data_IF_974953547097
#
_entry.id   IF_974953547097
#
_cell.length_a   1.000
_cell.length_b   1.000
_cell.length_c   1.000
_cell.angle_alpha   90.00
_cell.angle_beta   90.00
_cell.angle_gamma   90.00
#
_symmetry.space_group_name_H-M   'P 1'
#
loop_
_entity.id
_entity.type
_entity.pdbx_description
1 polymer ?
#
# COMPACT_ATOMS: atom_id res chain seq x y z
N UNK A 1 6.41 4.56 2.87
CA UNK A 1 5.37 4.67 2.51
C UNK A 1 4.00 3.62 2.90
N UNK A 2 3.40 3.52 3.47
CA UNK A 2 2.80 2.72 3.65
C UNK A 2 1.09 2.58 2.53
N UNK A 3 0.83 1.94 1.99
CA UNK A 3 -0.78 2.03 1.14
C UNK A 3 -1.56 0.85 1.07
N UNK A 4 -2.81 0.93 1.10
CA UNK A 4 -3.66 0.05 0.80
C UNK A 4 -4.41 0.49 -0.18
N UNK A 5 -4.95 -0.59 -1.20
CA UNK A 5 -5.50 0.47 -2.54
C UNK A 5 -6.43 -1.00 -2.61
N UNK A 6 -7.70 -0.85 -3.24
CA UNK A 6 -8.80 -1.75 -3.77
C UNK A 6 -8.87 -1.19 -5.53
N UNK A 7 -9.72 -1.79 -5.64
CA UNK A 7 -9.92 -1.85 -7.19
C UNK A 7 -10.61 -0.10 -7.92
N UNK A 8 -11.41 0.55 -6.53
CA UNK A 8 -12.14 1.48 -6.71
C UNK A 8 -11.05 2.59 -5.89
N UNK A 9 -10.48 2.27 -5.26
CA UNK A 9 -9.49 3.89 -4.76
C UNK A 9 -8.27 3.48 -3.78
N UNK A 10 -7.63 4.20 -3.72
CA UNK A 10 -6.40 3.85 -2.34
C UNK A 10 -7.25 4.62 -1.28
N UNK A 11 -7.04 3.96 -0.19
CA UNK A 11 -8.15 3.61 0.81
C UNK A 11 -7.62 4.34 2.11
N UNK A 12 -6.12 4.20 2.27
CA UNK A 12 -5.17 5.00 2.78
C UNK A 12 -3.82 4.82 2.64
N UNK A 13 -2.83 5.96 2.48
CA UNK A 13 -1.68 6.30 2.62
C UNK A 13 -1.01 7.19 3.69
N UNK A 14 0.09 6.30 4.25
CA UNK A 14 0.65 6.82 5.18
C UNK A 14 2.17 7.57 5.05
N UNK A 15 2.72 8.47 4.57
CA UNK A 15 3.80 8.90 4.53
C UNK A 15 4.64 9.21 5.82
N UNK A 16 6.35 8.01 5.81
CA UNK A 16 7.20 8.38 6.93
C UNK A 16 8.32 9.22 6.11
N UNK A 17 8.89 9.75 7.31
CA UNK A 17 10.28 10.72 6.88
C UNK A 17 10.87 10.71 7.49
N UNK A 18 12.09 10.30 7.00
CA UNK A 18 13.34 9.78 8.03
C UNK A 18 13.14 8.94 8.92
N UNK A 19 12.19 8.23 8.74
CA UNK A 19 11.97 6.75 9.86
C UNK A 19 11.95 5.22 8.90
N UNK A 20 12.33 4.50 9.54
CA UNK A 20 12.00 3.35 8.67
C UNK A 20 10.96 2.44 9.38
N UNK A 21 10.20 1.76 7.83
CA UNK A 21 8.84 1.36 8.88
C UNK A 21 9.63 -0.19 9.28
N UNK A 22 8.91 -0.40 10.49
CA UNK A 22 8.76 -1.77 11.72
C UNK A 22 7.18 -2.04 12.15
N UNK A 23 7.50 -3.58 12.63
CA UNK A 23 6.52 -3.91 12.91
C UNK A 23 5.37 -3.12 13.62
N UNK A 24 6.03 -2.18 14.57
CA UNK A 24 5.14 -0.97 15.67
C UNK A 24 4.13 0.12 14.41
N UNK A 25 5.27 0.21 14.12
CA UNK A 25 4.20 1.53 12.84
C UNK A 25 3.45 0.67 12.23
N UNK A 26 3.84 -0.43 11.38
CA UNK A 26 3.09 -0.97 10.57
C UNK A 26 1.89 -1.54 11.53
N UNK A 27 1.60 -2.44 12.82
CA UNK A 27 0.12 -2.49 13.49
C UNK A 27 -0.52 -1.22 13.59
N UNK A 28 0.02 -0.01 13.95
CA UNK A 28 -0.42 1.21 14.04
C UNK A 28 -0.93 1.88 13.22
N UNK A 29 -0.78 1.38 11.49
CA UNK A 29 -1.34 1.37 10.63
C UNK A 29 -2.35 0.53 10.24
N UNK A 30 -2.50 -0.78 10.41
CA UNK A 30 -3.32 -1.96 10.24
C UNK A 30 -4.49 -0.96 11.46
N UNK A 31 -4.25 -0.74 12.52
CA UNK A 31 -5.49 -0.32 13.49
C UNK A 31 -6.17 1.40 12.96
N UNK A 32 -5.18 1.70 12.09
CA UNK A 32 -6.23 3.16 11.31
C UNK A 32 -7.05 2.46 10.51
N UNK A 33 -6.69 1.26 9.63
CA UNK A 33 -7.14 0.97 8.64
C UNK A 33 -8.55 0.58 8.94
N UNK A 34 -8.57 -0.59 10.17
CA UNK A 34 -9.65 -0.61 10.55
C UNK A 34 -10.88 0.39 10.77
N UNK A 35 -10.29 1.26 10.99
CA UNK A 35 -11.35 2.19 11.55
C UNK A 35 -11.94 3.33 10.36
N UNK A 36 -10.97 2.90 9.19
CA UNK A 36 -11.42 3.71 7.49
C UNK A 36 -12.33 2.71 7.17
N UNK A 37 -12.35 1.34 7.44
CA UNK A 37 -13.17 0.16 6.82
C UNK A 37 -14.31 -0.06 6.97
N UNK A 38 -14.87 -0.26 9.26
CA UNK A 38 -15.63 -0.75 9.41
C UNK A 38 -15.45 -1.87 10.01
N UNK A 39 -16.77 -2.44 9.51
CA UNK A 39 -16.91 -4.06 10.05
C UNK A 39 -17.30 -4.68 8.62
N UNK A 40 -16.77 -5.73 8.53
CA UNK A 40 -16.73 -6.34 7.19
C UNK A 40 -16.10 -7.67 6.93
N UNK A 41 -16.26 -8.48 5.65
CA UNK A 41 -14.90 -9.89 5.55
C UNK A 41 -13.87 -8.88 4.22
N UNK A 42 -13.08 -8.83 4.96
CA UNK A 42 -11.81 -8.31 4.12
C UNK A 42 -10.69 -9.09 4.77
N UNK A 43 -10.21 -9.39 3.29
CA UNK A 43 -8.70 -10.21 3.04
C UNK A 43 -7.60 -8.52 2.75
N UNK A 44 -6.64 -8.65 3.69
CA UNK A 44 -5.41 -8.01 3.07
C UNK A 44 -4.22 -8.51 2.34
N UNK A 45 -3.97 -8.31 1.50
CA UNK A 45 -2.85 -9.65 0.92
C UNK A 45 -1.63 -8.36 0.91
N UNK A 46 -0.80 -8.99 1.48
CA UNK A 46 0.83 -8.13 1.76
C UNK A 46 1.54 -8.57 0.75
N UNK A 47 3.11 -7.98 0.53
CA UNK A 47 4.28 -8.54 0.51
C UNK A 47 4.64 -9.72 1.71
N UNK A 48 5.75 -10.17 1.06
CA UNK A 48 6.44 -11.28 2.82
C UNK A 48 7.39 -10.42 3.25
N UNK A 49 7.22 -9.12 3.22
CA UNK A 49 8.11 -8.52 4.41
C UNK A 49 7.75 -9.03 6.04
N UNK A 50 9.11 -9.52 6.75
CA UNK A 50 9.42 -9.61 7.71
C UNK A 50 8.69 -8.83 8.59
N UNK A 51 8.37 -7.87 8.62
CA UNK A 51 7.97 -6.95 9.79
C UNK A 51 6.09 -6.96 9.13
N UNK A 52 5.86 -7.14 8.25
CA UNK A 52 4.10 -8.16 8.22
C UNK A 52 3.59 -8.60 9.19
N UNK A 53 4.64 -10.18 8.94
CA UNK A 53 4.82 -11.01 9.77
C UNK A 53 5.15 -10.82 11.18
N UNK A 54 5.76 -10.28 11.83
CA UNK A 54 5.77 -9.69 13.14
C UNK A 54 4.68 -9.20 14.22
N UNK A 55 4.31 -7.75 12.71
CA UNK A 55 3.13 -7.13 13.17
C UNK A 55 1.44 -7.85 13.25
N UNK A 56 1.66 -8.89 12.57
CA UNK A 56 0.39 -9.88 12.19
C UNK A 56 0.13 -10.85 13.25
N UNK A 57 1.62 -11.02 13.38
CA UNK A 57 1.82 -12.25 15.17
C UNK A 57 1.50 -11.74 16.26
N UNK A 58 1.54 -10.16 16.41
CA UNK A 58 1.46 -9.42 17.78
C UNK A 58 0.31 -8.74 17.87
N UNK A 59 -0.32 -8.56 16.74
CA UNK A 59 -1.89 -8.31 17.09
C UNK A 59 -2.90 -9.89 17.39
N UNK A 60 -3.43 -9.58 18.64
CA UNK A 60 -4.94 -10.38 19.33
C UNK A 60 -5.86 -10.15 18.31
N UNK A 61 -6.71 -10.61 17.62
CA UNK A 61 -8.12 -10.48 17.47
C UNK A 61 -8.40 -9.01 16.14
N UNK A 62 -7.58 -9.15 14.91
CA UNK A 62 -7.70 -8.59 14.06
C UNK A 62 -9.05 -9.02 13.26
N UNK A 63 -9.70 -7.79 12.57
CA UNK A 63 -11.25 -8.60 12.16
C UNK A 63 -10.79 -8.83 10.87
N UNK A 64 -9.49 -8.75 10.35
CA UNK A 64 -9.87 -9.09 9.11
C UNK A 64 -9.11 -10.31 8.38
N UNK A 65 -8.43 -11.18 7.37
CA UNK A 65 -7.93 -11.60 6.90
C UNK A 65 -6.53 -11.57 6.35
N UNK A 66 -5.86 -12.04 6.43
CA UNK A 66 -4.17 -12.04 6.06
C UNK A 66 -3.66 -13.22 5.10
N UNK A 67 -3.36 -12.36 4.11
CA UNK A 67 -2.37 -13.51 2.87
C UNK A 67 -1.14 -12.97 2.43
N UNK A 68 -0.05 -13.54 2.28
CA UNK A 68 1.08 -12.75 1.98
C UNK A 68 1.68 -13.81 0.85
N UNK A 69 1.90 -12.81 -0.08
CA UNK A 69 2.52 -13.34 -1.63
C UNK A 69 4.08 -14.17 -1.69
N UNK A 70 3.76 -14.64 -2.12
CA UNK A 70 5.72 -15.11 -2.53
C UNK A 70 6.75 -14.46 -2.16
N UNK A 71 7.74 -15.45 -1.74
CA UNK A 71 8.76 -14.66 -1.51
C UNK A 71 9.58 -14.28 -3.07
N UNK A 72 9.99 -12.46 -3.33
CA UNK A 72 10.49 -12.29 -4.42
C UNK A 72 9.84 -12.34 -5.56
N UNK A 73 8.21 -11.76 -5.11
CA UNK A 73 6.97 -12.16 -6.27
C UNK A 73 6.56 -10.52 -6.48
N UNK A 74 7.29 -9.86 -6.89
CA UNK A 74 6.87 -7.87 -6.25
C UNK A 74 5.58 -7.75 -7.65
N UNK A 75 5.67 -8.52 -8.79
CA UNK A 75 4.97 -8.57 -9.56
C UNK A 75 3.39 -8.90 -9.62
N UNK A 76 3.35 -9.51 -8.43
CA UNK A 76 1.89 -10.05 -7.87
C UNK A 76 1.51 -8.78 -7.14
N UNK A 77 2.17 -8.00 -6.44
CA UNK A 77 2.04 -6.55 -6.02
C UNK A 77 1.27 -5.53 -6.50
N UNK A 78 -0.59 -5.60 -6.99
CA UNK A 78 -0.85 -4.25 -7.16
C UNK A 78 -0.26 -2.96 -6.80
N UNK A 79 0.27 -3.02 -5.36
CA UNK A 79 0.99 -1.79 -5.14
C UNK A 79 2.10 -1.09 -5.83
N UNK A 80 2.78 -2.40 -6.31
CA UNK A 80 3.93 -1.74 -7.03
C UNK A 80 3.87 -0.83 -8.10
N UNK A 81 2.64 -1.63 -9.15
CA UNK A 81 2.53 -0.26 -10.27
C UNK A 81 1.56 0.67 -9.92
N UNK A 82 1.29 0.81 -8.50
CA UNK A 82 0.51 2.07 -8.14
C UNK A 82 1.77 3.26 -7.46
N UNK A 83 2.53 2.64 -6.73
CA UNK A 83 3.97 3.77 -6.35
C UNK A 83 4.61 3.67 -7.53
N UNK A 84 4.55 2.98 -8.88
CA UNK A 84 5.44 3.21 -10.06
C UNK A 84 5.26 4.38 -10.35
N UNK A 85 3.38 4.15 -10.95
CA UNK A 85 2.75 5.61 -10.91
C UNK A 85 2.56 7.00 -10.25
N UNK A 86 2.88 6.97 -9.12
CA UNK A 86 3.12 8.10 -8.09
C UNK A 86 4.31 8.35 -8.56
N UNK A 87 5.64 7.47 -8.18
CA UNK A 87 6.76 7.87 -8.71
C UNK A 87 6.92 8.77 -10.17
N UNK A 88 6.58 8.38 -10.74
CA UNK A 88 6.41 8.71 -12.24
C UNK A 88 5.59 10.40 -12.57
N UNK A 89 4.83 10.53 -11.26
CA UNK A 89 3.75 11.88 -11.32
C UNK A 89 4.74 12.52 -10.50
N UNK A 90 5.42 12.55 -8.90
CA UNK A 90 6.46 13.48 -8.60
C UNK A 90 7.38 13.72 -9.28
N UNK A 91 8.29 13.09 -9.94
CA UNK A 91 9.29 13.12 -11.38
C UNK A 91 9.34 14.19 -12.31
N UNK A 92 7.83 14.34 -12.85
CA UNK A 92 7.36 15.23 -13.68
C UNK A 92 7.16 16.32 -13.55
N UNK A 93 7.00 16.50 -12.04
CA UNK A 93 6.93 18.18 -11.89
C UNK A 93 8.11 18.57 -11.25
N UNK A 94 9.25 18.48 -11.96
CA UNK A 94 10.74 18.54 -11.68
C UNK A 94 11.02 18.18 -10.14
N UNK A 95 12.49 18.68 -10.34
CA UNK A 95 13.25 18.49 -8.88
C UNK A 95 12.39 18.75 -7.68
N UNK A 96 12.33 18.05 -6.52
CA UNK A 96 11.67 17.70 -5.65
C UNK A 96 12.81 18.88 -4.39
N UNK A 97 12.20 20.40 -4.49
CA UNK A 97 12.68 21.21 -2.98
C UNK A 97 12.87 20.41 -1.44
N UNK A 98 13.22 19.80 -1.09
CA UNK A 98 13.86 18.63 -0.21
C UNK A 98 12.54 17.88 0.46
N UNK A 99 12.44 17.42 1.98
CA UNK A 99 11.44 16.16 1.91
C UNK A 99 10.16 17.08 2.42
N UNK A 100 9.80 17.84 2.43
CA UNK A 100 8.40 18.35 2.90
C UNK A 100 7.63 18.29 1.43
N UNK A 101 8.19 18.71 0.68
CA UNK A 101 7.54 18.96 -0.65
C UNK A 101 7.70 17.61 -1.40
N UNK A 102 8.69 16.62 -1.29
CA UNK A 102 8.49 15.32 -1.67
C UNK A 102 7.50 14.72 -0.79
N UNK A 103 6.60 15.23 0.04
CA UNK A 103 6.01 14.29 1.05
C UNK A 103 4.45 14.93 0.32
N UNK A 104 4.31 16.38 0.17
CA UNK A 104 3.28 17.10 -0.46
C UNK A 104 3.27 16.24 -2.10
N UNK A 105 3.92 16.42 -2.48
CA UNK A 105 4.01 15.79 -3.84
C UNK A 105 3.30 14.09 -4.03
N UNK A 106 3.80 13.49 -2.79
CA UNK A 106 3.49 12.23 -3.13
C UNK A 106 1.65 12.09 -2.68
N UNK A 107 1.70 12.79 -1.80
CA UNK A 107 0.05 13.19 -0.94
C UNK A 107 -1.13 13.71 -2.04
N UNK A 108 -0.56 14.65 -2.86
CA UNK A 108 -1.47 15.38 -3.95
C UNK A 108 -1.34 14.19 -4.76
N UNK A 109 -0.46 13.32 -4.96
CA UNK A 109 -0.53 12.19 -6.35
C UNK A 109 -1.61 11.41 -6.30
N UNK A 110 -1.35 11.00 -4.78
CA UNK A 110 -2.84 10.11 -4.82
C UNK A 110 -3.79 9.94 -4.80
N UNK A 111 -4.77 11.09 -4.63
CA UNK A 111 -6.63 11.43 -5.32
C UNK A 111 -6.33 11.40 -6.80
N UNK A 112 -5.28 12.03 -7.12
CA UNK A 112 -5.14 11.76 -9.01
C UNK A 112 -5.40 10.44 -9.70
N UNK A 113 -4.99 9.05 -9.28
CA UNK A 113 -5.12 8.13 -9.57
C UNK A 113 -6.37 7.40 -9.85
N UNK A 114 -6.18 7.28 -11.46
CA UNK A 114 -7.85 7.09 -12.45
C UNK A 114 -8.01 5.45 -11.64
N UNK A 115 -9.28 5.41 -11.45
CA UNK A 115 -10.18 4.04 -11.17
C UNK A 115 -9.97 2.87 -11.88
N UNK A 116 -9.57 3.29 -13.28
CA UNK A 116 -9.56 2.38 -14.49
C UNK A 116 -8.10 2.03 -13.93
N UNK A 117 -7.28 2.56 -13.75
CA UNK A 117 -5.51 2.00 -13.18
C UNK A 117 -5.69 1.67 -12.44
N UNK A 118 -6.36 1.60 -10.84
CA UNK A 118 -6.08 0.37 -10.05
C UNK A 118 -6.91 -0.88 -10.49
N UNK A 119 -8.23 -0.85 -11.09
CA UNK A 119 -8.88 -1.66 -11.38
C UNK A 119 -7.66 -2.64 -12.36
N UNK A 120 -6.83 -2.09 -13.44
CA UNK A 120 -5.86 -2.71 -14.06
C UNK A 120 -4.45 -3.36 -13.55
N UNK A 121 -4.58 -2.90 -12.70
CA UNK A 121 -3.07 -3.25 -11.50
C UNK A 121 -3.52 -5.06 -11.17
N UNK A 122 -4.79 -4.79 -9.80
CA UNK A 122 -5.23 -5.93 -9.67
C UNK A 122 -5.78 -6.97 -10.67
N UNK A 123 -5.70 -6.26 -11.38
CA UNK A 123 -6.12 -7.91 -12.99
C UNK A 123 -5.20 -8.28 -13.73
N UNK A 124 -3.71 -7.20 -14.02
CA UNK A 124 -2.38 -7.75 -14.04
C UNK A 124 -2.02 -8.26 -13.04
N UNK A 125 -2.20 -8.25 -11.59
CA UNK A 125 -1.55 -9.20 -10.78
C UNK A 125 -2.23 -10.60 -10.52
N UNK A 126 -3.67 -10.89 -11.03
CA UNK A 126 -4.36 -11.87 -10.87
C UNK A 126 -3.78 -12.59 -12.41
N UNK A 127 -3.49 -11.92 -13.18
CA UNK A 127 -3.19 -12.34 -14.66
C UNK A 127 -2.16 -13.44 -14.36
N UNK A 128 -1.09 -12.60 -13.44
CA UNK A 128 0.43 -13.48 -13.59
C UNK A 128 0.56 -14.71 -11.91
N UNK A 129 -0.66 -14.44 -11.68
CA UNK A 129 -1.03 -15.90 -10.68
C UNK A 129 -1.81 -16.85 -11.36
N UNK A 130 -1.84 -16.90 -12.41
CA UNK A 130 -2.66 -18.15 -12.79
C UNK A 130 -2.22 -18.62 -13.97
N UNK A 131 -0.98 -18.89 -13.86
CA UNK A 131 0.11 -19.14 -14.71
C UNK A 131 0.97 -20.14 -13.96
#
# INVERSE_FOLDING_TARGET
MLQTINCYNIIKCDEFVGCCVNAETFSSFLRRLVAVFGEGDFTLVMDNARFHHTAVNNIDHFPYEFKFQPRYSPFLNPCEEAFSMLKNRVRRDGVTQGKNDLVRRMTDSCPGIPVNSLSNFLAHAESLSNV
#
